data_IF_609765801981
#
_entry.id   IF_609765801981
#
_cell.length_a   1.000
_cell.length_b   1.000
_cell.length_c   1.000
_cell.angle_alpha   90.00
_cell.angle_beta   90.00
_cell.angle_gamma   90.00
#
_symmetry.space_group_name_H-M   'P 1'
#
loop_
_entity.id
_entity.type
_entity.pdbx_description
1 polymer ?
#
# COMPACT_ATOMS: atom_id res chain seq x y z
N UNK A 1 13.40 -20.96 14.49
CA UNK A 1 13.21 -19.70 13.93
C UNK A 1 14.44 -18.79 14.20
N UNK A 2 14.95 -17.80 13.30
CA UNK A 2 16.42 -17.52 13.84
C UNK A 2 16.06 -16.52 14.57
N UNK A 3 16.46 -15.87 15.88
CA UNK A 3 15.93 -14.81 16.87
C UNK A 3 16.62 -13.60 16.73
N UNK A 4 16.64 -12.60 16.82
CA UNK A 4 17.93 -12.00 16.63
C UNK A 4 17.26 -10.72 17.91
N UNK A 5 18.10 -10.26 19.02
CA UNK A 5 18.02 -9.25 20.14
C UNK A 5 18.46 -8.07 19.12
N UNK A 6 17.58 -7.25 19.43
CA UNK A 6 17.53 -5.82 18.67
C UNK A 6 17.81 -4.71 20.07
N UNK A 7 18.64 -4.32 20.32
CA UNK A 7 18.52 -2.58 21.70
C UNK A 7 18.66 -1.66 20.69
N UNK A 8 17.76 -1.03 21.48
CA UNK A 8 16.75 0.56 20.64
C UNK A 8 17.18 1.12 21.91
N UNK A 9 17.12 2.65 21.51
CA UNK A 9 16.76 4.12 22.75
C UNK A 9 15.74 3.38 23.55
N UNK A 10 15.63 4.38 24.96
CA UNK A 10 13.94 4.11 25.38
C UNK A 10 13.02 4.73 24.61
N UNK A 11 13.78 6.29 24.00
CA UNK A 11 12.97 7.19 22.95
C UNK A 11 12.19 6.48 21.59
N UNK A 12 13.12 5.40 20.96
CA UNK A 12 13.00 4.46 20.11
C UNK A 12 11.88 3.69 20.36
N UNK A 13 12.09 3.07 21.94
CA UNK A 13 10.91 2.14 22.17
C UNK A 13 9.29 2.83 22.64
N UNK A 14 9.56 4.03 23.51
CA UNK A 14 8.10 4.75 23.10
C UNK A 14 7.49 5.30 21.80
N UNK A 15 8.17 4.97 20.83
CA UNK A 15 7.43 5.71 19.37
C UNK A 15 7.04 4.14 18.98
N UNK A 16 7.67 3.13 18.94
CA UNK A 16 7.29 2.16 18.92
C UNK A 16 5.54 1.41 19.70
N UNK A 17 5.70 1.88 21.33
CA UNK A 17 4.95 1.87 21.83
C UNK A 17 3.64 2.58 21.39
N UNK A 18 3.21 3.91 21.11
CA UNK A 18 2.63 5.17 20.47
C UNK A 18 2.15 4.09 18.76
N UNK A 19 3.13 3.35 18.20
CA UNK A 19 2.49 2.72 16.85
C UNK A 19 1.45 1.89 17.18
N UNK A 20 1.46 1.06 18.14
CA UNK A 20 0.65 0.20 18.44
C UNK A 20 -0.76 0.42 18.16
N UNK A 21 -1.64 -0.57 16.97
CA UNK A 21 -2.72 -0.04 16.39
C UNK A 21 -3.90 -1.00 17.04
N UNK A 22 -3.21 -1.98 17.63
CA UNK A 22 -4.25 -3.03 18.79
C UNK A 22 -3.20 -3.31 20.22
N UNK A 23 -4.06 -3.86 21.00
CA UNK A 23 -3.93 -3.97 22.08
C UNK A 23 -2.30 -5.55 21.75
N UNK A 24 -3.27 -6.42 21.31
CA UNK A 24 -2.39 -7.60 20.88
C UNK A 24 -1.26 -7.52 20.04
N UNK A 25 -0.58 -6.48 19.01
CA UNK A 25 0.27 -6.11 18.06
C UNK A 25 1.45 -6.37 18.60
N UNK A 26 2.13 -7.62 18.07
CA UNK A 26 3.47 -7.95 18.60
C UNK A 26 4.68 -6.91 17.85
N UNK A 27 5.91 -6.36 18.50
CA UNK A 27 6.91 -5.24 18.39
C UNK A 27 7.35 -5.58 17.18
N UNK A 28 7.69 -7.08 16.68
CA UNK A 28 8.08 -7.65 15.53
C UNK A 28 7.19 -6.93 14.49
N UNK A 29 5.62 -7.28 14.41
CA UNK A 29 4.56 -6.62 13.07
C UNK A 29 5.11 -5.65 13.35
N UNK A 30 4.92 -4.68 14.08
CA UNK A 30 5.29 -3.12 13.73
C UNK A 30 6.59 -2.98 13.12
N UNK A 31 8.08 -3.62 13.61
CA UNK A 31 9.08 -3.13 13.20
C UNK A 31 9.20 -3.68 11.42
N UNK A 32 8.66 -4.95 11.53
CA UNK A 32 8.39 -5.48 9.76
C UNK A 32 7.67 -4.51 9.07
N UNK A 33 6.42 -4.17 9.91
CA UNK A 33 5.39 -2.59 8.68
C UNK A 33 5.93 -1.72 8.91
N UNK A 34 6.94 -1.42 9.10
CA UNK A 34 7.82 0.08 9.34
C UNK A 34 8.66 -0.16 8.42
N UNK A 35 9.49 -1.01 8.39
CA UNK A 35 10.85 -1.36 7.61
C UNK A 35 10.14 -1.59 5.95
N UNK A 36 8.92 -2.70 6.21
CA UNK A 36 8.41 -2.78 4.30
C UNK A 36 8.03 -1.95 4.15
N UNK A 37 7.36 -0.79 4.80
CA UNK A 37 6.69 0.59 4.18
C UNK A 37 7.94 0.87 3.12
N UNK A 38 9.65 0.45 3.63
CA UNK A 38 10.53 1.50 2.83
C UNK A 38 10.41 0.60 1.45
N UNK A 39 10.63 -0.61 1.94
CA UNK A 39 10.74 -1.87 0.48
C UNK A 39 9.84 -1.77 -0.28
N UNK A 40 8.22 -1.61 -0.23
CA UNK A 40 6.94 -1.86 -0.66
C UNK A 40 6.75 0.12 -1.43
N UNK A 41 7.74 0.07 -2.24
CA UNK A 41 7.31 0.96 -3.21
C UNK A 41 7.06 0.40 -4.73
N UNK A 42 6.80 -1.10 -4.50
CA UNK A 42 5.73 -1.78 -5.34
C UNK A 42 4.89 -1.03 -5.99
N UNK A 43 3.78 0.05 -5.80
CA UNK A 43 3.28 1.29 -5.88
C UNK A 43 4.01 2.53 -7.00
N UNK A 44 5.24 2.47 -6.53
CA UNK A 44 5.90 3.20 -6.58
C UNK A 44 6.61 2.71 -8.53
N UNK A 45 7.02 1.94 -8.19
CA UNK A 45 7.84 0.98 -9.07
C UNK A 45 6.64 0.78 -10.26
N UNK A 46 5.46 0.28 -10.11
CA UNK A 46 4.49 0.36 -10.89
C UNK A 46 4.39 1.40 -11.62
N UNK A 47 3.72 2.85 -10.67
CA UNK A 47 4.08 3.47 -11.02
C UNK A 47 5.06 4.67 -12.34
N UNK A 48 5.98 3.82 -11.84
CA UNK A 48 7.75 4.55 -12.67
C UNK A 48 7.50 3.94 -13.99
N UNK A 49 7.06 2.31 -13.97
CA UNK A 49 7.39 1.34 -15.29
C UNK A 49 5.59 1.98 -16.04
N UNK A 50 4.70 2.25 -15.41
CA UNK A 50 3.45 2.89 -16.30
C UNK A 50 3.91 4.27 -17.49
N UNK A 51 5.13 4.90 -16.15
CA UNK A 51 5.45 6.55 -16.94
C UNK A 51 6.77 5.96 -17.95
N UNK A 52 7.75 5.01 -17.60
CA UNK A 52 8.79 4.66 -18.83
C UNK A 52 8.23 3.59 -19.92
N UNK A 53 7.37 2.97 -19.89
CA UNK A 53 5.95 2.44 -21.02
C UNK A 53 4.98 3.07 -21.20
N UNK A 54 4.70 4.10 -21.45
CA UNK A 54 3.09 4.51 -21.85
C UNK A 54 2.36 3.66 -22.74
N UNK A 55 1.03 2.95 -21.99
CA UNK A 55 1.03 2.34 -22.84
C UNK A 55 0.16 2.45 -24.22
N UNK A 56 0.08 1.63 -25.04
CA UNK A 56 -0.37 2.56 -26.31
C UNK A 56 -2.15 3.03 -26.55
N UNK A 57 -2.27 3.99 -26.93
CA UNK A 57 -3.27 4.26 -27.51
C UNK A 57 -4.74 3.79 -27.66
N UNK A 58 -4.32 2.80 -28.10
CA UNK A 58 -6.10 1.32 -27.99
C UNK A 58 -5.85 1.21 -26.76
N UNK A 59 -5.24 0.59 -25.84
CA UNK A 59 -5.09 0.50 -24.61
C UNK A 59 -6.08 1.04 -23.45
N UNK A 60 -5.32 2.47 -24.08
CA UNK A 60 -6.06 3.83 -23.26
C UNK A 60 -7.40 3.65 -23.08
N UNK A 61 -7.92 4.13 -24.51
CA UNK A 61 -9.54 3.96 -25.20
C UNK A 61 -10.03 3.06 -24.93
N UNK A 62 -9.66 1.36 -24.57
CA UNK A 62 -10.26 0.45 -24.35
C UNK A 62 -10.74 0.64 -22.48
N UNK A 63 -9.66 1.03 -21.57
CA UNK A 63 -9.78 0.95 -20.75
C UNK A 63 -10.63 2.32 -19.83
N UNK A 64 -10.66 3.38 -21.10
CA UNK A 64 -11.66 4.54 -20.60
C UNK A 64 -13.23 3.97 -20.94
N UNK A 65 -13.26 3.10 -21.93
CA UNK A 65 -14.33 2.73 -22.29
C UNK A 65 -15.18 2.05 -21.07
N UNK A 66 -14.22 0.85 -20.46
CA UNK A 66 -14.95 -0.07 -19.36
C UNK A 66 -14.78 0.67 -18.00
N UNK A 67 -13.95 1.81 -17.95
CA UNK A 67 -14.21 2.99 -16.83
C UNK A 67 -15.61 3.43 -16.68
N UNK A 68 -15.55 4.05 -17.74
CA UNK A 68 -17.26 4.48 -18.38
C UNK A 68 -18.34 3.59 -18.15
N UNK A 69 -18.75 2.54 -18.57
CA UNK A 69 -19.54 1.57 -18.08
C UNK A 69 -19.97 1.48 -16.52
N UNK A 70 -18.36 1.00 -15.88
CA UNK A 70 -18.68 0.74 -14.35
C UNK A 70 -19.50 1.70 -13.48
N UNK A 71 -18.49 2.99 -14.23
CA UNK A 71 -19.71 4.59 -13.55
C UNK A 71 -20.71 4.85 -13.69
N UNK A 72 -21.16 4.15 -14.85
CA UNK A 72 -22.56 4.84 -15.32
C UNK A 72 -23.84 2.94 -14.27
N UNK A 73 -23.05 2.00 -14.11
CA UNK A 73 -23.13 1.02 -13.51
C UNK A 73 -23.70 1.78 -12.01
N UNK A 74 -22.37 1.93 -11.48
CA UNK A 74 -22.35 2.36 -10.00
C UNK A 74 -23.21 3.64 -9.94
N UNK A 75 -23.35 4.88 -10.94
CA UNK A 75 -24.51 5.60 -10.78
C UNK A 75 -25.73 5.22 -10.80
N UNK A 76 -26.39 3.98 -11.53
CA UNK A 76 -27.71 3.53 -11.49
C UNK A 76 -27.50 2.58 -10.25
N UNK A 77 -26.88 2.01 -9.66
CA UNK A 77 -26.72 1.29 -8.20
C UNK A 77 -27.28 2.03 -6.42
N UNK A 78 -27.03 3.55 -6.66
CA UNK A 78 -26.99 4.90 -6.26
C UNK A 78 -28.49 5.24 -6.18
N UNK A 79 -28.93 5.05 -7.09
CA UNK A 79 -30.20 6.07 -7.09
C UNK A 79 -31.78 5.09 -7.28
N UNK A 80 -31.26 4.05 -7.06
CA UNK A 80 -32.36 2.99 -6.73
C UNK A 80 -32.65 2.80 -5.04
#
# INVERSE_FOLDING_TARGET
MAHKTLTISEEAYNALVKQKKSGDESFTKIILRLTNQHQDNSAQRLIDYLRSNPPSEDFVNRLREVVEEREKIQLRTYRS
#
